data_IF_928312203222
#
_entry.id   IF_928312203222
#
_cell.length_a   1.000
_cell.length_b   1.000
_cell.length_c   1.000
_cell.angle_alpha   90.00
_cell.angle_beta   90.00
_cell.angle_gamma   90.00
#
_symmetry.space_group_name_H-M   'P 1'
#
loop_
_entity.id
_entity.type
_entity.pdbx_description
1 polymer ?
#
# COMPACT_ATOMS: atom_id res chain seq x y z
N UNK A 1 12.09 1.56 -25.78
CA UNK A 1 12.51 1.96 -24.34
C UNK A 1 14.04 2.02 -23.94
N UNK A 2 14.18 2.58 -23.11
CA UNK A 2 16.01 2.65 -22.90
C UNK A 2 16.47 2.10 -21.21
N UNK A 3 17.37 2.04 -20.64
CA UNK A 3 17.89 2.10 -19.61
C UNK A 3 17.80 2.95 -18.51
N UNK A 4 18.21 4.34 -19.33
CA UNK A 4 17.94 5.30 -18.14
C UNK A 4 16.88 6.01 -18.44
N UNK A 5 15.94 5.60 -19.06
CA UNK A 5 14.20 6.37 -18.81
C UNK A 5 13.45 4.93 -18.08
N UNK A 6 13.96 3.72 -17.81
CA UNK A 6 13.84 3.08 -17.08
C UNK A 6 14.15 2.88 -15.35
N UNK A 7 15.72 3.42 -15.24
CA UNK A 7 16.23 3.96 -14.27
C UNK A 7 15.45 5.06 -13.40
N UNK A 8 14.85 6.17 -14.63
CA UNK A 8 14.32 7.23 -14.02
C UNK A 8 13.17 6.99 -13.96
N UNK A 9 12.41 6.08 -14.16
CA UNK A 9 10.92 5.94 -13.78
C UNK A 9 11.33 5.02 -12.31
N UNK A 10 12.05 4.15 -12.25
CA UNK A 10 12.37 3.31 -10.87
C UNK A 10 12.93 4.08 -9.49
N UNK A 11 13.96 5.48 -9.57
CA UNK A 11 13.54 6.75 -8.97
C UNK A 11 12.92 7.27 -8.75
N UNK A 12 11.88 8.04 -9.51
CA UNK A 12 11.01 8.60 -9.77
C UNK A 12 9.42 8.00 -8.68
N UNK A 13 9.20 6.86 -8.80
CA UNK A 13 8.66 5.82 -8.17
C UNK A 13 8.99 5.36 -6.56
N UNK A 14 10.31 5.88 -6.22
CA UNK A 14 10.85 5.24 -5.27
C UNK A 14 11.22 3.61 -4.80
N UNK A 15 11.24 3.20 -6.16
CA UNK A 15 12.14 1.67 -5.87
C UNK A 15 13.27 1.52 -5.73
N UNK A 16 14.28 2.83 -6.25
CA UNK A 16 15.83 2.76 -5.99
C UNK A 16 15.98 3.90 -5.88
N UNK A 17 17.47 4.27 -5.71
CA UNK A 17 18.25 5.50 -5.17
C UNK A 17 19.37 5.48 -6.22
N UNK A 18 20.10 6.44 -6.94
CA UNK A 18 21.47 6.57 -7.51
C UNK A 18 22.50 7.30 -6.88
N UNK A 19 23.11 7.14 -6.45
CA UNK A 19 24.45 7.88 -6.01
C UNK A 19 25.83 7.33 -6.50
N UNK A 20 26.63 8.85 -6.54
CA UNK A 20 27.57 8.64 -7.48
C UNK A 20 28.61 7.90 -6.48
N UNK A 21 29.78 7.47 -6.55
CA UNK A 21 30.80 6.81 -6.21
C UNK A 21 32.25 7.20 -6.30
N UNK A 22 33.04 8.19 -5.80
CA UNK A 22 34.01 8.70 -6.47
C UNK A 22 33.92 9.57 -7.06
N UNK A 23 35.26 10.31 -8.08
CA UNK A 23 35.20 11.75 -8.03
C UNK A 23 34.62 11.98 -9.73
N UNK A 24 34.02 12.71 -9.72
CA UNK A 24 33.64 13.29 -11.15
C UNK A 24 34.61 13.01 -12.36
N UNK A 25 35.79 12.86 -12.74
CA UNK A 25 36.46 12.17 -13.73
C UNK A 25 36.45 10.55 -13.64
N UNK A 26 36.18 9.98 -12.86
CA UNK A 26 35.93 8.85 -12.98
C UNK A 26 35.08 7.57 -11.74
N UNK A 27 34.05 8.03 -11.61
CA UNK A 27 32.96 7.70 -10.24
C UNK A 27 32.01 6.65 -11.23
N UNK A 28 31.86 5.82 -10.54
CA UNK A 28 30.84 5.06 -10.84
C UNK A 28 29.24 5.05 -9.89
N UNK A 29 27.92 4.69 -10.56
CA UNK A 29 27.00 4.77 -9.94
C UNK A 29 26.38 3.98 -8.75
N UNK A 30 26.51 3.68 -8.05
CA UNK A 30 25.76 2.77 -7.12
C UNK A 30 23.90 2.86 -7.36
N UNK A 31 23.19 1.69 -7.18
CA UNK A 31 21.80 1.69 -7.40
C UNK A 31 21.54 0.69 -5.91
N UNK A 32 21.12 1.35 -5.34
CA UNK A 32 20.67 1.53 -4.09
C UNK A 32 19.01 0.74 -3.79
N UNK A 33 18.82 -0.43 -3.65
CA UNK A 33 17.24 -0.68 -3.72
C UNK A 33 16.75 -0.33 -2.67
N UNK A 34 15.37 -0.17 -2.84
CA UNK A 34 14.75 0.55 -1.32
C UNK A 34 14.10 -0.82 -0.76
N UNK A 35 14.48 -1.22 0.88
CA UNK A 35 14.28 -2.17 1.38
C UNK A 35 12.69 -1.88 1.84
N UNK A 36 11.98 -1.18 1.89
CA UNK A 36 10.81 -0.47 2.37
C UNK A 36 10.01 -1.38 1.17
N UNK A 37 9.74 -1.56 -0.31
CA UNK A 37 9.49 -2.18 -1.35
C UNK A 37 10.09 -3.53 -1.71
N UNK A 38 11.47 -3.87 -1.65
CA UNK A 38 11.99 -5.28 -1.98
C UNK A 38 12.20 -5.83 -0.66
N UNK A 39 11.39 -7.44 -1.28
CA UNK A 39 11.22 -8.37 -0.03
C UNK A 39 9.71 -8.30 0.62
N UNK A 40 8.60 -7.17 0.71
CA UNK A 40 7.71 -6.83 1.69
C UNK A 40 6.59 -7.69 1.44
N UNK A 41 6.59 -9.16 0.79
CA UNK A 41 5.82 -9.88 0.46
C UNK A 41 5.90 -11.21 1.86
N UNK A 42 6.77 -11.75 2.12
CA UNK A 42 6.78 -11.79 3.31
C UNK A 42 8.29 -11.57 4.45
N UNK A 43 7.78 -11.20 5.61
CA UNK A 43 9.20 -11.00 6.51
C UNK A 43 9.85 -12.23 6.72
N UNK A 44 9.60 -12.62 6.44
CA UNK A 44 11.09 -14.16 6.32
C UNK A 44 12.13 -13.90 5.04
N UNK A 45 11.66 -13.41 4.04
CA UNK A 45 11.79 -12.94 2.79
C UNK A 45 13.56 -12.44 2.78
N UNK A 46 13.31 -10.94 4.29
CA UNK A 46 14.56 -9.94 4.36
C UNK A 46 15.54 -11.18 4.36
N UNK A 47 15.88 -12.18 4.76
CA UNK A 47 17.25 -13.43 4.38
C UNK A 47 18.01 -13.38 3.06
N UNK A 48 16.59 -13.07 2.26
CA UNK A 48 17.78 -12.99 0.73
C UNK A 48 17.90 -11.69 0.57
N UNK A 49 18.04 -10.38 1.37
CA UNK A 49 18.69 -9.59 1.27
C UNK A 49 20.01 -9.97 1.41
N UNK A 50 20.74 -10.20 0.60
CA UNK A 50 22.14 -11.17 0.77
C UNK A 50 23.47 -10.32 1.20
N UNK A 51 22.84 -8.57 1.56
CA UNK A 51 23.44 -7.93 2.34
C UNK A 51 23.10 -6.73 2.89
N UNK A 52 23.18 -6.30 3.76
CA UNK A 52 23.42 -5.19 4.38
C UNK A 52 24.39 -4.61 4.58
N UNK A 53 24.79 -2.98 4.18
CA UNK A 53 25.65 -2.03 4.51
C UNK A 53 25.39 -0.47 4.51
N UNK A 54 26.23 0.20 5.37
CA UNK A 54 25.66 1.79 5.24
C UNK A 54 27.24 2.60 4.54
N UNK A 55 26.56 2.76 3.57
CA UNK A 55 27.61 3.33 2.77
C UNK A 55 27.58 4.80 2.94
N UNK A 56 29.02 5.53 3.16
CA UNK A 56 28.80 6.81 3.01
C UNK A 56 29.84 7.55 2.29
N UNK A 57 29.46 8.48 1.57
CA UNK A 57 29.68 9.34 0.48
C UNK A 57 30.34 10.66 0.63
N UNK A 58 30.82 10.96 -0.40
CA UNK A 58 30.81 12.78 -0.28
C UNK A 58 29.48 12.91 -0.68
N UNK A 59 29.02 14.39 -0.24
CA UNK A 59 28.30 15.17 -0.18
C UNK A 59 28.40 15.90 -1.65
N UNK A 60 29.89 16.35 -1.60
CA UNK A 60 30.22 17.41 -2.96
C UNK A 60 30.15 16.35 -4.43
N UNK A 61 30.15 15.55 -4.18
CA UNK A 61 29.43 14.05 -5.54
C UNK A 61 28.77 14.00 -5.94
N UNK A 62 27.55 14.58 -4.95
CA UNK A 62 25.82 14.18 -5.41
C UNK A 62 25.27 15.27 -5.81
N UNK A 63 24.25 15.06 -6.59
CA UNK A 63 22.81 15.76 -7.24
C UNK A 63 22.46 16.52 -5.85
N UNK A 64 21.96 17.78 -5.72
CA UNK A 64 21.03 18.44 -5.28
C UNK A 64 19.89 17.38 -4.54
N UNK A 65 19.13 16.78 -5.52
CA UNK A 65 18.13 15.82 -5.31
C UNK A 65 18.50 14.85 -3.82
N UNK A 66 19.51 14.28 -4.49
CA UNK A 66 19.76 13.40 -3.27
C UNK A 66 20.58 13.85 -2.03
N UNK A 67 20.90 15.23 -2.44
CA UNK A 67 21.27 15.83 -1.10
C UNK A 67 19.97 16.36 -0.14
N UNK A 68 18.91 16.30 -0.77
CA UNK A 68 17.84 17.32 0.01
C UNK A 68 16.79 16.03 1.19
N UNK A 69 17.04 14.55 0.90
CA UNK A 69 16.88 14.24 2.37
C UNK A 69 15.75 13.91 2.62
N UNK A 70 14.61 13.95 1.55
CA UNK A 70 13.99 13.51 2.05
C UNK A 70 12.90 12.53 1.18
N UNK A 71 12.88 11.37 1.20
CA UNK A 71 12.07 10.34 0.09
C UNK A 71 10.20 10.92 0.71
N UNK A 72 9.49 10.97 -0.66
CA UNK A 72 8.15 10.92 -0.41
C UNK A 72 7.60 9.65 0.16
N UNK A 73 6.36 9.35 0.96
CA UNK A 73 5.81 8.32 1.81
C UNK A 73 5.94 7.55 -0.09
N UNK A 74 6.02 6.19 0.69
CA UNK A 74 5.52 5.07 -0.50
C UNK A 74 3.94 5.35 -1.09
N UNK A 75 3.86 4.71 -2.25
CA UNK A 75 2.40 4.68 -2.29
C UNK A 75 1.90 3.35 -1.71
N UNK A 76 0.84 4.09 -0.98
CA UNK A 76 -0.01 2.60 -0.16
C UNK A 76 -1.08 2.04 -1.19
N UNK A 77 -0.92 0.50 -1.03
CA UNK A 77 -2.26 0.05 -2.02
C UNK A 77 -3.04 -0.03 -1.31
N UNK A 78 -4.19 -0.33 -1.93
CA UNK A 78 -5.57 -0.62 -0.46
C UNK A 78 -5.57 -1.88 0.13
N UNK A 79 -5.50 -1.60 1.48
CA UNK A 79 -5.38 -2.83 2.15
C UNK A 79 -6.67 -3.23 1.91
N UNK A 80 -7.11 -4.40 1.45
CA UNK A 80 -8.37 -4.97 1.02
C UNK A 80 -8.30 -6.03 2.90
N UNK A 81 -8.97 -6.08 3.68
CA UNK A 81 -8.71 -6.82 4.82
C UNK A 81 -9.85 -7.78 4.99
N UNK A 82 -9.59 -8.86 5.27
CA UNK A 82 -11.07 -9.43 5.59
C UNK A 82 -12.31 -9.40 5.80
N UNK A 83 -12.86 -7.99 4.77
CA UNK A 83 -13.86 -7.50 5.00
C UNK A 83 -15.32 -8.67 4.50
N UNK A 84 -16.30 -9.00 4.91
CA UNK A 84 -17.26 -9.66 4.40
C UNK A 84 -17.63 -8.73 3.52
N UNK A 85 -18.01 -8.82 2.74
CA UNK A 85 -18.60 -8.40 1.62
C UNK A 85 -20.31 -8.50 1.82
N UNK A 86 -20.96 -7.27 1.69
CA UNK A 86 -22.34 -7.57 2.13
C UNK A 86 -22.96 -8.02 1.23
N UNK A 87 -23.88 -9.51 1.69
CA UNK A 87 -24.70 -10.31 1.16
C UNK A 87 -25.25 -9.16 0.11
N UNK A 88 -25.61 -9.30 -1.25
CA UNK A 88 -26.64 -9.00 -1.74
C UNK A 88 -28.52 -9.55 -1.10
N UNK A 89 -29.41 -8.85 -1.25
CA UNK A 89 -30.83 -9.47 -1.39
C UNK A 89 -31.00 -10.78 -1.77
N UNK A 90 -31.07 -11.33 -0.61
CA UNK A 90 -30.58 -12.85 -1.29
C UNK A 90 -31.10 -13.02 -2.51
N UNK A 91 -31.26 -14.64 -3.24
CA UNK A 91 -31.52 -15.06 -4.70
C UNK A 91 -32.89 -16.18 -4.26
N UNK A 92 -33.77 -15.70 -5.08
CA UNK A 92 -35.22 -16.71 -5.00
C UNK A 92 -34.64 -18.42 -4.38
N UNK A 93 -35.24 -19.00 -4.72
CA UNK A 93 -34.99 -20.42 -3.49
C UNK A 93 -35.01 -21.14 -5.12
N UNK A 94 -33.22 -22.39 -4.91
CA UNK A 94 -32.86 -22.50 -3.71
C UNK A 94 -31.95 -22.20 -2.70
N UNK A 95 -31.35 -20.69 -3.12
CA UNK A 95 -31.10 -20.50 -1.82
C UNK A 95 -30.98 -20.80 -0.46
N UNK A 96 -30.19 -20.70 0.61
CA UNK A 96 -30.14 -21.27 1.86
C UNK A 96 -30.25 -19.78 2.73
N UNK A 97 -31.33 -19.32 3.11
CA UNK A 97 -31.20 -18.29 3.79
C UNK A 97 -30.63 -18.50 5.08
N UNK A 98 -30.38 -16.94 5.55
CA UNK A 98 -29.35 -17.55 6.99
C UNK A 98 -30.74 -18.14 8.35
N UNK A 99 -30.39 -18.81 8.95
CA UNK A 99 -31.22 -19.33 10.30
C UNK A 99 -31.46 -18.11 11.33
N UNK A 100 -32.67 -18.37 11.61
CA UNK A 100 -33.38 -17.04 12.56
C UNK A 100 -32.44 -17.32 14.00
N UNK A 101 -31.82 -16.01 14.24
CA UNK A 101 -31.25 -16.04 15.63
C UNK A 101 -29.43 -16.94 15.00
N UNK A 102 -29.06 -17.42 14.01
CA UNK A 102 -27.71 -17.66 13.71
C UNK A 102 -27.38 -16.77 12.42
N UNK A 103 -28.35 -15.75 12.50
CA UNK A 103 -27.36 -14.69 11.40
C UNK A 103 -25.72 -14.37 11.72
N UNK A 104 -25.09 -14.67 10.46
CA UNK A 104 -23.74 -13.74 10.66
C UNK A 104 -23.12 -12.15 10.77
N UNK A 105 -22.85 -11.71 12.15
CA UNK A 105 -22.68 -10.58 12.20
C UNK A 105 -21.76 -9.90 11.48
N UNK A 106 -22.94 -9.12 10.17
CA UNK A 106 -22.15 -8.59 9.21
C UNK A 106 -22.36 -7.36 9.76
N UNK A 107 -21.26 -6.69 9.08
CA UNK A 107 -21.47 -5.18 8.32
C UNK A 107 -22.97 -4.91 7.45
N UNK A 108 -23.82 -4.78 8.07
CA UNK A 108 -24.68 -4.12 7.39
C UNK A 108 -25.09 -2.87 7.06
N UNK A 109 -24.81 -2.26 5.34
CA UNK A 109 -25.14 -0.89 5.34
C UNK A 109 -26.50 -1.17 4.70
N UNK A 110 -27.57 -0.46 5.80
CA UNK A 110 -28.68 -0.38 5.72
C UNK A 110 -29.05 0.76 4.63
N UNK A 111 -29.81 0.06 3.60
CA UNK A 111 -30.11 1.01 2.37
C UNK A 111 -32.10 1.41 2.84
N UNK A 112 -32.30 2.37 2.92
CA UNK A 112 -33.28 3.18 2.90
C UNK A 112 -34.45 3.19 1.10
N UNK A 113 -35.67 3.11 1.05
CA UNK A 113 -36.09 2.92 0.15
C UNK A 113 -35.83 4.12 -1.26
N UNK A 114 -35.06 5.40 -0.19
CA UNK A 114 -34.81 6.73 -0.81
C UNK A 114 -33.61 6.37 -1.31
N UNK A 115 -32.61 5.90 -1.20
CA UNK A 115 -31.36 5.07 -1.48
C UNK A 115 -30.45 5.73 -0.39
N UNK A 116 -30.86 6.21 0.72
CA UNK A 116 -29.91 6.54 2.34
C UNK A 116 -29.11 5.53 2.76
N UNK A 117 -27.69 5.67 2.51
CA UNK A 117 -27.08 4.66 3.47
C UNK A 117 -26.60 4.78 4.80
N UNK A 118 -27.32 4.38 5.60
CA UNK A 118 -27.20 3.94 7.18
C UNK A 118 -26.42 3.01 7.48
N UNK A 119 -25.52 3.32 8.57
CA UNK A 119 -24.72 2.22 9.37
C UNK A 119 -24.95 2.40 10.92
N UNK A 120 -24.91 0.98 11.05
CA UNK A 120 -25.70 0.33 12.38
C UNK A 120 -24.80 0.05 13.26
N UNK A 121 -24.62 1.13 14.61
CA UNK A 121 -23.44 0.55 15.75
C UNK A 121 -23.86 -0.77 15.96
N UNK A 122 -22.83 -1.22 16.24
CA UNK A 122 -22.46 -2.98 16.64
C UNK A 122 -22.43 -3.12 18.35
N UNK A 123 -22.59 -2.17 19.22
CA UNK A 123 -22.57 -2.15 20.18
C UNK A 123 -24.02 -1.68 21.01
N UNK A 124 -24.67 -0.82 20.86
CA UNK A 124 -25.96 -0.33 20.85
C UNK A 124 -27.01 -0.26 19.87
N UNK A 125 -27.20 -1.01 18.82
CA UNK A 125 -27.54 -0.72 17.84
C UNK A 125 -28.59 0.24 17.13
N UNK A 126 -27.93 1.24 17.26
CA UNK A 126 -28.65 2.48 17.24
C UNK A 126 -28.14 3.09 15.43
N UNK A 127 -29.07 3.21 14.86
CA UNK A 127 -28.57 3.86 12.96
C UNK A 127 -28.30 4.94 12.80
N UNK A 128 -27.08 5.08 12.59
CA UNK A 128 -26.64 6.39 11.83
C UNK A 128 -26.11 6.58 10.84
N UNK A 129 -26.74 8.12 10.03
CA UNK A 129 -27.30 8.11 8.83
C UNK A 129 -25.45 8.23 8.04
N UNK A 130 -25.10 7.53 6.97
CA UNK A 130 -23.80 7.86 6.54
C UNK A 130 -23.85 9.18 5.50
N UNK A 131 -23.34 10.21 6.29
CA UNK A 131 -23.25 11.52 5.74
C UNK A 131 -21.82 11.14 4.55
N UNK A 132 -22.42 10.84 3.06
CA UNK A 132 -21.38 10.55 2.29
C UNK A 132 -20.10 11.99 2.24
N UNK A 133 -18.52 11.57 2.18
CA UNK A 133 -17.75 12.27 1.41
C UNK A 133 -17.37 12.39 0.34
#
# INVERSE_FOLDING_TARGET
MTIKRAVKVLKDENWLDVSRVGSERGGVNAYLVNRRVAWADKRENQRFAAFDARIILSAAEQDQETLEGGKPPLRQLPQLGETQLPTGDGIDPPSQPSLEGLEPDLPAIVRDPDGNEWEVNQETGEMQRRIGG
#
